data_IF_890560388606
#
_entry.id   IF_890560388606
#
_cell.length_a   1.000
_cell.length_b   1.000
_cell.length_c   1.000
_cell.angle_alpha   90.00
_cell.angle_beta   90.00
_cell.angle_gamma   90.00
#
_symmetry.space_group_name_H-M   'P 1'
#
loop_
_entity.id
_entity.type
_entity.pdbx_description
1 polymer ?
#
# COMPACT_ATOMS: atom_id res chain seq x y z
N UNK A 1 -20.32 30.76 27.46
CA UNK A 1 -19.28 29.23 27.61
C UNK A 1 -18.31 29.64 27.09
N UNK A 2 -17.13 29.37 27.78
CA UNK A 2 -15.54 29.76 27.65
C UNK A 2 -15.63 28.17 27.26
N UNK A 3 -14.93 28.56 25.74
CA UNK A 3 -14.30 26.88 25.28
C UNK A 3 -12.49 27.02 25.75
N UNK A 4 -12.08 25.72 26.35
CA UNK A 4 -10.79 25.38 26.46
C UNK A 4 -9.91 25.36 24.94
N UNK A 5 -8.69 25.79 25.78
CA UNK A 5 -7.77 25.49 24.27
C UNK A 5 -7.50 24.49 23.57
N UNK A 6 -7.63 23.53 24.68
CA UNK A 6 -7.47 21.69 23.69
C UNK A 6 -8.94 21.59 22.50
N UNK A 7 -10.01 22.42 23.32
CA UNK A 7 -11.36 22.33 22.24
C UNK A 7 -11.34 23.25 21.24
N UNK A 8 -10.20 24.27 20.88
CA UNK A 8 -10.34 25.38 19.78
C UNK A 8 -8.87 24.55 18.91
N UNK A 9 -7.79 24.27 19.63
CA UNK A 9 -6.50 23.27 18.87
C UNK A 9 -7.68 21.93 17.93
N UNK A 10 -8.60 21.24 18.23
CA UNK A 10 -9.43 20.43 17.57
C UNK A 10 -8.05 19.19 17.47
N UNK A 11 -7.43 18.50 17.97
CA UNK A 11 -6.30 17.72 17.67
C UNK A 11 -6.66 16.22 17.12
N UNK A 12 -8.29 16.14 17.20
CA UNK A 12 -8.83 14.28 16.82
C UNK A 12 -9.62 14.94 15.84
N UNK A 13 -9.56 16.04 15.03
CA UNK A 13 -10.29 16.70 13.56
C UNK A 13 -10.00 15.47 12.55
N UNK A 14 -8.79 14.88 12.88
CA UNK A 14 -8.66 13.79 11.58
C UNK A 14 -9.50 12.56 11.85
N UNK A 15 -9.91 12.20 13.09
CA UNK A 15 -10.95 11.05 13.19
C UNK A 15 -12.02 11.14 13.14
N UNK A 16 -12.41 12.24 12.72
CA UNK A 16 -13.92 12.64 12.38
C UNK A 16 -14.04 12.34 11.23
N UNK A 17 -12.82 12.76 10.12
CA UNK A 17 -12.92 13.00 8.73
C UNK A 17 -12.84 11.04 8.56
N UNK A 18 -11.78 10.71 9.10
CA UNK A 18 -11.45 9.42 9.02
C UNK A 18 -12.62 8.12 9.06
N UNK A 19 -13.54 8.11 10.37
CA UNK A 19 -14.47 7.38 10.73
C UNK A 19 -15.64 8.01 9.78
N UNK A 20 -16.33 7.22 9.10
CA UNK A 20 -17.84 7.74 8.26
C UNK A 20 -19.00 7.72 9.31
N UNK A 21 -19.12 6.59 9.95
CA UNK A 21 -20.09 6.91 11.44
C UNK A 21 -20.20 8.09 12.39
N UNK A 22 -20.74 9.01 12.03
CA UNK A 22 -21.43 9.80 13.36
C UNK A 22 -22.13 8.85 14.75
N UNK A 23 -21.73 9.75 15.95
CA UNK A 23 -22.07 9.75 17.38
C UNK A 23 -24.02 8.66 17.18
N UNK A 24 -24.32 9.78 16.17
CA UNK A 24 -26.04 9.09 16.25
C UNK A 24 -26.66 7.93 15.00
N UNK A 25 -25.92 7.81 13.92
CA UNK A 25 -25.46 6.74 13.08
C UNK A 25 -24.41 5.18 13.96
N UNK A 26 -23.45 5.40 15.21
CA UNK A 26 -22.92 4.49 15.67
C UNK A 26 -24.30 3.64 16.82
N UNK A 27 -25.19 4.70 17.70
CA UNK A 27 -25.90 4.23 18.33
C UNK A 27 -27.56 3.44 17.21
N UNK A 28 -27.59 4.23 16.00
CA UNK A 28 -28.84 3.42 15.25
C UNK A 28 -28.10 1.48 14.66
N UNK A 29 -26.73 1.62 14.64
CA UNK A 29 -26.07 0.99 13.97
C UNK A 29 -25.64 -0.51 15.41
N UNK A 30 -25.60 0.02 16.72
CA UNK A 30 -25.80 -0.81 17.88
C UNK A 30 -27.13 -0.88 18.30
N UNK A 31 -27.94 -0.59 18.20
CA UNK A 31 -29.56 -1.13 18.40
C UNK A 31 -29.84 -2.22 17.45
N UNK A 32 -29.22 -2.25 16.26
CA UNK A 32 -29.41 -3.14 14.98
C UNK A 32 -28.61 -4.72 15.59
N UNK A 33 -27.79 -4.28 16.33
CA UNK A 33 -27.09 -5.39 16.08
C UNK A 33 -27.37 -6.02 18.25
N UNK A 34 -28.10 -5.22 18.82
CA UNK A 34 -28.43 -5.43 20.04
C UNK A 34 -27.02 -5.36 21.09
N UNK A 35 -26.35 -4.14 20.81
CA UNK A 35 -25.27 -4.25 22.12
C UNK A 35 -25.61 -2.36 22.40
N UNK A 36 -25.44 -2.16 23.63
CA UNK A 36 -25.36 -1.20 24.56
C UNK A 36 -24.74 0.00 23.65
N UNK A 37 -23.57 -0.02 23.90
CA UNK A 37 -21.98 0.40 23.30
C UNK A 37 -21.50 -0.60 22.69
N UNK A 38 -20.23 0.72 22.11
CA UNK A 38 -19.17 -0.17 21.46
C UNK A 38 -18.49 -0.84 22.63
N UNK A 39 -17.67 -0.70 23.37
CA UNK A 39 -17.20 -1.23 24.29
C UNK A 39 -18.08 -2.53 24.84
N UNK A 40 -19.77 -2.71 25.14
CA UNK A 40 -20.07 -3.53 25.20
C UNK A 40 -20.38 -4.75 24.08
N UNK A 41 -20.25 -4.12 22.40
CA UNK A 41 -19.91 -4.55 21.67
C UNK A 41 -18.58 -5.93 21.42
N UNK A 42 -17.84 -4.73 21.62
CA UNK A 42 -16.17 -5.63 21.61
C UNK A 42 -15.96 -6.52 22.40
N UNK A 43 -16.34 -6.17 23.82
CA UNK A 43 -16.49 -7.45 24.90
C UNK A 43 -17.09 -8.75 24.43
N UNK A 44 -18.01 -8.55 23.63
CA UNK A 44 -18.67 -9.23 23.39
C UNK A 44 -18.09 -10.61 22.46
N UNK A 45 -17.33 -9.67 21.14
CA UNK A 45 -16.50 -10.49 20.35
C UNK A 45 -15.20 -10.57 20.33
N UNK A 46 -13.86 -9.83 21.16
CA UNK A 46 -12.94 -9.76 21.26
C UNK A 46 -13.08 -10.77 22.74
N UNK A 47 -12.07 -12.35 23.11
CA UNK A 47 -11.90 -12.93 24.01
C UNK A 47 -11.13 -11.93 25.08
N UNK A 48 -11.29 -12.18 25.93
CA UNK A 48 -10.58 -11.34 27.22
C UNK A 48 -9.07 -11.37 27.65
N UNK A 49 -8.75 -12.61 27.45
CA UNK A 49 -7.62 -12.90 27.23
C UNK A 49 -6.77 -12.46 26.64
N UNK A 50 -6.85 -12.64 24.94
CA UNK A 50 -6.15 -11.76 24.18
C UNK A 50 -6.52 -10.20 23.73
N UNK A 51 -7.46 -9.82 25.00
CA UNK A 51 -7.42 -8.17 24.78
C UNK A 51 -6.42 -7.41 25.55
N UNK A 52 -5.84 -5.94 24.70
CA UNK A 52 -4.98 -5.35 24.95
C UNK A 52 -5.62 -4.37 26.81
N UNK A 53 -4.99 -4.58 28.24
CA UNK A 53 -5.74 -3.74 28.86
C UNK A 53 -5.39 -2.54 28.84
N UNK A 54 -4.99 -1.74 27.67
CA UNK A 54 -4.53 -0.46 27.60
C UNK A 54 -4.07 -0.25 26.34
N UNK A 55 -4.80 1.09 25.53
CA UNK A 55 -4.27 1.18 24.46
C UNK A 55 -2.90 1.24 24.06
N UNK A 56 -1.99 0.90 23.04
CA UNK A 56 -0.64 1.08 22.87
C UNK A 56 -0.47 2.19 22.55
N UNK A 57 0.92 2.54 23.29
CA UNK A 57 1.44 3.79 23.73
C UNK A 57 2.41 4.36 22.17
N UNK A 58 1.15 5.43 21.60
CA UNK A 58 1.29 5.57 20.05
C UNK A 58 2.04 7.20 20.25
N UNK A 59 2.17 7.68 21.13
CA UNK A 59 1.68 9.32 21.31
C UNK A 59 0.45 9.80 21.16
N UNK A 60 0.20 10.87 21.51
CA UNK A 60 -1.19 11.99 21.52
C UNK A 60 -1.33 12.14 19.55
N UNK A 61 -2.72 12.73 19.81
CA UNK A 61 -3.11 12.67 18.29
C UNK A 61 -2.67 14.30 18.22
N UNK A 62 -2.33 14.32 16.47
CA UNK A 62 -1.96 15.59 16.24
C UNK A 62 -3.00 15.80 15.23
N UNK A 63 -3.01 17.35 14.17
CA UNK A 63 -3.82 17.64 13.33
C UNK A 63 -2.96 17.53 12.49
N UNK A 64 -3.54 17.11 10.95
CA UNK A 64 -3.31 16.95 9.42
C UNK A 64 -2.23 17.81 9.19
N UNK A 65 -2.51 18.95 9.63
CA UNK A 65 -1.30 20.29 9.35
C UNK A 65 0.11 20.31 10.25
N UNK A 66 -0.22 19.64 11.64
CA UNK A 66 1.28 19.20 12.10
C UNK A 66 1.75 18.20 12.36
N UNK A 67 0.96 16.86 11.56
CA UNK A 67 1.54 15.76 10.72
C UNK A 67 2.47 15.57 10.08
N UNK A 68 1.90 17.13 8.83
CA UNK A 68 2.80 17.14 7.73
C UNK A 68 3.82 17.91 7.78
N UNK A 69 4.09 19.23 8.94
CA UNK A 69 4.73 19.95 9.11
C UNK A 69 6.02 18.99 9.84
N UNK A 70 5.67 18.09 10.86
CA UNK A 70 6.46 17.20 10.84
C UNK A 70 6.88 16.35 10.22
N UNK A 71 6.52 15.62 9.56
CA UNK A 71 7.06 14.67 8.12
C UNK A 71 8.07 15.30 7.40
N UNK A 72 7.92 16.70 7.33
CA UNK A 72 8.45 17.62 6.26
C UNK A 72 9.42 17.78 7.04
N UNK A 73 9.69 18.11 7.87
CA UNK A 73 11.14 18.51 8.85
C UNK A 73 11.68 17.07 8.65
N UNK A 74 11.19 16.02 9.38
CA UNK A 74 12.12 14.60 9.16
C UNK A 74 12.50 14.24 7.12
N UNK A 75 11.79 14.87 6.72
CA UNK A 75 12.37 14.67 5.22
C UNK A 75 13.00 15.72 4.47
N UNK A 76 13.06 16.75 5.09
CA UNK A 76 13.98 17.62 5.41
C UNK A 76 15.88 17.33 5.51
N UNK A 77 15.82 16.22 6.46
CA UNK A 77 17.04 15.75 6.63
C UNK A 77 17.38 14.73 5.59
N UNK A 78 16.57 15.01 4.21
CA UNK A 78 17.47 13.47 3.48
C UNK A 78 17.93 14.54 2.43
N UNK A 79 19.66 14.02 1.98
CA UNK A 79 20.07 14.40 1.17
C UNK A 79 20.35 13.85 -0.27
N UNK A 80 19.54 14.53 -1.25
CA UNK A 80 19.32 14.26 -2.83
C UNK A 80 20.60 14.56 -3.52
N UNK A 81 21.15 13.01 -4.05
CA UNK A 81 22.35 12.85 -4.68
C UNK A 81 21.92 13.10 -6.29
N UNK A 82 22.81 13.41 -7.15
CA UNK A 82 23.02 12.42 -8.65
C UNK A 82 23.52 11.66 -8.43
N UNK A 83 22.55 10.12 -8.09
CA UNK A 83 22.71 8.38 -8.19
C UNK A 83 23.36 8.08 -9.14
N UNK A 84 24.70 8.04 -9.19
CA UNK A 84 24.77 7.01 -10.51
C UNK A 84 25.36 5.43 -10.32
N UNK A 85 24.77 4.91 -8.80
CA UNK A 85 25.44 3.82 -8.06
C UNK A 85 25.11 2.47 -9.20
N UNK A 86 23.92 2.71 -9.71
CA UNK A 86 22.78 1.47 -10.73
C UNK A 86 22.42 1.01 -9.74
N UNK A 87 22.78 -0.70 -10.25
CA UNK A 87 22.87 -1.82 -9.12
C UNK A 87 20.91 -1.57 -9.18
N UNK A 88 20.19 -1.56 -10.49
CA UNK A 88 18.60 -2.10 -10.86
C UNK A 88 18.06 -1.07 -10.16
N UNK A 89 18.42 0.12 -10.04
CA UNK A 89 17.86 1.56 -9.96
C UNK A 89 18.09 2.84 -10.49
N UNK A 90 17.52 3.33 -11.36
CA UNK A 90 17.61 4.38 -12.19
C UNK A 90 17.39 5.36 -12.28
N UNK A 91 17.47 6.71 -12.01
CA UNK A 91 16.73 7.57 -11.81
C UNK A 91 16.18 8.09 -13.25
N UNK A 92 14.91 8.77 -13.41
CA UNK A 92 13.97 8.56 -14.55
C UNK A 92 13.20 10.02 -14.16
N UNK A 93 12.64 10.77 -15.20
CA UNK A 93 12.17 11.80 -15.68
C UNK A 93 10.54 11.48 -15.65
N UNK A 94 9.59 11.79 -14.33
CA UNK A 94 8.70 10.73 -14.61
C UNK A 94 7.66 12.52 -15.45
N UNK A 95 6.87 11.96 -16.17
CA UNK A 95 6.09 12.92 -16.99
C UNK A 95 4.98 14.04 -16.04
N UNK A 96 4.74 14.95 -15.95
CA UNK A 96 4.11 15.83 -14.98
C UNK A 96 2.80 15.18 -15.61
N UNK A 97 2.09 14.90 -16.13
CA UNK A 97 0.71 14.82 -16.26
C UNK A 97 0.76 13.43 -15.98
N UNK A 98 1.55 12.31 -15.67
CA UNK A 98 1.14 11.21 -15.17
C UNK A 98 1.33 11.22 -13.61
N UNK A 99 2.08 11.83 -13.59
CA UNK A 99 2.57 12.40 -11.66
C UNK A 99 0.88 13.07 -11.28
N UNK A 100 0.57 14.33 -12.09
CA UNK A 100 -0.50 14.54 -11.86
C UNK A 100 -1.91 13.96 -11.55
N UNK A 101 -2.48 13.05 -12.55
CA UNK A 101 -3.56 12.94 -12.91
C UNK A 101 -3.51 10.98 -13.08
N UNK A 102 -2.60 10.43 -12.07
CA UNK A 102 -2.75 9.21 -12.20
C UNK A 102 -2.20 8.90 -10.37
N UNK A 103 -0.92 9.08 -10.30
CA UNK A 103 -0.23 8.96 -8.64
C UNK A 103 -0.60 9.95 -7.86
N UNK A 104 -1.18 10.83 -8.21
CA UNK A 104 -1.85 12.02 -7.10
C UNK A 104 -2.98 11.85 -7.46
N UNK A 105 -3.81 10.92 -8.19
CA UNK A 105 -5.24 11.20 -8.01
C UNK A 105 -6.14 9.86 -7.61
N UNK A 106 -6.91 10.20 -6.70
CA UNK A 106 -7.55 9.08 -5.96
C UNK A 106 -8.11 8.02 -6.79
N UNK A 107 -8.77 8.54 -7.86
CA UNK A 107 -9.71 7.99 -8.82
C UNK A 107 -8.75 6.62 -9.19
N UNK A 108 -7.01 6.58 -9.35
CA UNK A 108 -6.56 5.60 -10.02
C UNK A 108 -6.05 4.80 -8.90
N UNK A 109 -5.63 5.40 -7.58
CA UNK A 109 -5.42 4.65 -6.67
C UNK A 109 -6.20 4.07 -5.31
N UNK A 110 -7.28 4.25 -5.00
CA UNK A 110 -8.46 3.71 -4.13
C UNK A 110 -8.84 2.26 -4.31
N UNK A 111 -9.35 2.30 -6.08
CA UNK A 111 -9.64 0.82 -6.00
C UNK A 111 -8.86 -0.41 -6.07
N UNK A 112 -9.33 -1.69 -5.49
CA UNK A 112 -8.45 -2.66 -5.48
C UNK A 112 -8.58 -3.50 -6.27
N UNK A 113 -7.94 -4.99 -6.42
CA UNK A 113 -7.83 -5.66 -7.98
C UNK A 113 -8.97 -5.63 -8.30
N UNK A 114 -9.07 -5.81 -9.83
CA UNK A 114 -10.10 -6.01 -10.52
C UNK A 114 -10.97 -7.22 -10.32
N UNK A 115 -11.39 -7.62 -9.48
CA UNK A 115 -12.39 -8.64 -9.13
C UNK A 115 -13.56 -8.77 -9.91
N UNK A 116 -14.18 -7.32 -10.11
CA UNK A 116 -15.32 -6.80 -10.82
C UNK A 116 -15.05 -6.33 -12.31
N UNK A 117 -14.75 -7.24 -13.66
CA UNK A 117 -14.18 -6.54 -14.63
C UNK A 117 -15.01 -5.57 -15.57
N UNK A 118 -16.27 -5.12 -15.16
CA UNK A 118 -16.97 -4.31 -15.95
C UNK A 118 -17.21 -2.80 -15.34
N UNK A 119 -17.02 -2.86 -14.56
CA UNK A 119 -16.72 -1.44 -13.74
C UNK A 119 -14.72 -1.16 -13.16
N UNK A 120 -14.29 -1.84 -14.30
CA UNK A 120 -12.98 -2.06 -13.90
C UNK A 120 -11.83 -2.12 -14.92
N UNK A 121 -12.67 -1.81 -16.58
CA UNK A 121 -11.83 -1.36 -17.40
C UNK A 121 -10.38 -0.62 -17.78
N UNK A 122 -10.98 0.32 -17.26
CA UNK A 122 -9.70 1.69 -17.85
C UNK A 122 -8.51 1.07 -17.17
N UNK A 123 -8.43 0.38 -15.54
CA UNK A 123 -6.87 -0.13 -15.24
C UNK A 123 -6.85 -1.23 -15.93
N UNK A 124 -7.56 -2.34 -16.48
CA UNK A 124 -7.59 -3.47 -16.71
C UNK A 124 -7.11 -3.58 -18.36
N UNK A 125 -6.96 -2.18 -19.21
CA UNK A 125 -6.86 -1.76 -20.73
C UNK A 125 -5.07 -0.74 -20.14
N UNK A 126 -5.26 -0.47 -18.84
CA UNK A 126 -3.45 -0.16 -18.31
C UNK A 126 -2.66 -1.30 -18.04
N UNK A 127 -3.08 -2.04 -17.73
CA UNK A 127 -2.37 -3.04 -17.51
C UNK A 127 -2.44 -4.62 -18.54
N UNK A 128 -3.16 -4.24 -19.91
CA UNK A 128 -2.68 -5.19 -20.99
C UNK A 128 -1.71 -4.63 -21.60
N UNK A 129 -1.77 -2.45 -21.58
CA UNK A 129 -0.70 -2.56 -22.18
C UNK A 129 0.50 -2.40 -21.85
N UNK A 130 0.85 -2.76 -20.48
CA UNK A 130 2.04 -3.20 -19.59
C UNK A 130 2.47 -4.23 -20.18
N UNK A 131 1.39 -5.06 -20.06
CA UNK A 131 2.16 -6.55 -21.03
C UNK A 131 2.13 -6.56 -22.51
N UNK A 132 1.90 -5.61 -23.06
CA UNK A 132 2.08 -5.45 -24.14
C UNK A 132 3.82 -4.51 -24.73
N UNK A 133 3.58 -3.53 -23.67
CA UNK A 133 5.19 -3.36 -23.52
C UNK A 133 6.17 -4.26 -23.23
N UNK A 134 5.66 -5.03 -22.44
CA UNK A 134 6.74 -6.53 -21.89
C UNK A 134 7.37 -7.64 -23.17
N UNK A 135 6.18 -7.48 -24.29
CA UNK A 135 6.12 -8.79 -24.40
C UNK A 135 6.82 -7.92 -25.83
N UNK A 136 6.64 -7.04 -26.44
CA UNK A 136 7.26 -6.15 -27.38
C UNK A 136 8.70 -5.79 -27.46
N UNK A 137 9.61 -5.69 -25.86
CA UNK A 137 10.46 -5.47 -25.53
C UNK A 137 11.16 -6.52 -25.13
N UNK A 138 10.34 -7.86 -24.59
CA UNK A 138 11.29 -9.07 -24.21
C UNK A 138 11.44 -9.73 -25.84
N UNK A 139 10.34 -9.71 -26.18
CA UNK A 139 10.24 -10.67 -27.31
C UNK A 139 9.62 -12.29 -27.07
N UNK A 140 8.88 -12.24 -26.20
CA UNK A 140 8.46 -13.60 -25.54
C UNK A 140 6.88 -13.33 -25.86
N UNK A 141 6.63 -14.47 -25.43
CA UNK A 141 5.18 -14.82 -25.90
C UNK A 141 3.88 -14.42 -24.98
N UNK A 142 4.34 -14.20 -23.42
CA UNK A 142 3.48 -13.78 -22.50
C UNK A 142 4.25 -13.06 -21.20
N UNK A 143 3.45 -12.31 -20.81
CA UNK A 143 3.47 -11.32 -19.81
C UNK A 143 2.95 -11.24 -18.54
N UNK A 144 3.09 -11.45 -17.40
CA UNK A 144 2.44 -10.91 -16.67
C UNK A 144 2.20 -9.76 -16.29
N UNK A 145 0.70 -9.39 -15.26
CA UNK A 145 0.57 -7.73 -15.07
C UNK A 145 1.29 -7.28 -13.61
N UNK A 146 2.49 -7.77 -14.13
CA UNK A 146 3.80 -7.39 -12.50
C UNK A 146 3.78 -8.26 -11.95
N UNK A 147 5.05 -8.02 -11.42
CA UNK A 147 5.86 -8.97 -9.26
C UNK A 147 6.37 -7.80 -8.93
N UNK A 148 6.22 -8.28 -7.96
CA UNK A 148 6.88 -7.09 -6.46
C UNK A 148 8.36 -6.26 -7.24
N UNK A 149 9.17 -6.79 -7.22
CA UNK A 149 10.27 -6.49 -7.66
C UNK A 149 11.11 -7.34 -8.39
N UNK A 150 12.70 -7.47 -8.91
CA UNK A 150 13.23 -8.07 -9.89
C UNK A 150 13.89 -9.42 -8.94
N UNK A 151 14.48 -9.18 -7.81
CA UNK A 151 15.10 -10.43 -6.87
C UNK A 151 14.14 -11.44 -7.05
N UNK A 152 12.58 -11.19 -6.55
CA UNK A 152 12.03 -12.10 -6.25
C UNK A 152 11.15 -12.49 -8.02
N UNK A 153 10.45 -11.94 -8.69
CA UNK A 153 11.04 -12.00 -10.45
C UNK A 153 11.76 -13.29 -10.93
N UNK A 154 12.94 -12.97 -10.28
CA UNK A 154 14.05 -13.57 -10.26
C UNK A 154 13.66 -15.15 -9.69
N UNK A 155 13.35 -15.27 -8.47
CA UNK A 155 13.17 -16.29 -7.91
C UNK A 155 12.13 -17.46 -8.06
N UNK A 156 11.33 -16.15 -8.78
CA UNK A 156 10.08 -16.86 -9.11
C UNK A 156 9.81 -17.85 -10.81
N UNK A 157 11.27 -16.74 -11.63
CA UNK A 157 11.85 -18.22 -12.76
C UNK A 157 12.18 -18.80 -12.42
N UNK A 158 13.11 -19.18 -10.84
CA UNK A 158 13.54 -20.29 -10.50
C UNK A 158 12.68 -21.55 -10.49
N UNK A 159 11.93 -21.06 -9.66
CA UNK A 159 10.82 -21.72 -9.24
C UNK A 159 9.97 -22.39 -10.09
N UNK A 160 9.40 -21.49 -11.26
CA UNK A 160 9.08 -21.99 -12.89
C UNK A 160 9.99 -22.94 -13.33
N UNK A 161 11.33 -22.93 -13.72
CA UNK A 161 12.00 -23.33 -14.28
C UNK A 161 12.45 -25.09 -13.37
N UNK A 162 12.47 -25.12 -12.22
CA UNK A 162 12.73 -26.61 -11.24
C UNK A 162 11.03 -27.29 -12.08
N UNK A 163 9.94 -26.17 -11.98
CA UNK A 163 8.81 -27.27 -12.00
C UNK A 163 8.57 -27.75 -13.27
N UNK A 164 8.86 -26.81 -14.27
CA UNK A 164 8.79 -27.30 -15.56
C UNK A 164 9.67 -28.61 -16.15
N UNK A 165 10.96 -28.68 -15.67
CA UNK A 165 11.92 -29.29 -15.80
C UNK A 165 11.98 -30.52 -16.13
N UNK A 166 12.37 -31.41 -16.55
CA UNK A 166 11.85 -32.80 -17.12
C UNK A 166 13.12 -33.49 -16.01
N UNK A 167 14.03 -33.01 -15.86
CA UNK A 167 15.22 -33.22 -15.02
C UNK A 167 14.75 -33.73 -13.47
N UNK A 168 14.08 -34.15 -13.13
CA UNK A 168 13.45 -34.32 -11.77
C UNK A 168 14.54 -34.46 -10.23
N UNK A 169 15.51 -34.82 -10.47
CA UNK A 169 16.59 -34.95 -9.49
C UNK A 169 17.66 -33.84 -10.26
N UNK A 170 17.26 -33.00 -10.71
CA UNK A 170 18.21 -32.00 -10.67
C UNK A 170 18.42 -30.65 -9.77
N UNK A 171 19.23 -30.23 -8.86
CA UNK A 171 19.08 -29.51 -7.76
C UNK A 171 20.12 -28.56 -7.84
N UNK A 172 20.25 -28.39 -8.50
CA UNK A 172 21.27 -26.79 -9.00
C UNK A 172 20.69 -26.32 -9.91
N UNK A 173 20.84 -24.99 -9.70
CA UNK A 173 20.57 -23.82 -10.61
C UNK A 173 21.69 -22.83 -10.63
N UNK A 174 22.00 -22.23 -11.65
CA UNK A 174 23.04 -21.75 -12.00
C UNK A 174 22.65 -19.80 -11.81
N UNK A 175 23.52 -19.49 -11.09
CA UNK A 175 23.22 -17.55 -11.17
C UNK A 175 24.73 -17.25 -11.77
N UNK A 176 24.55 -16.16 -12.64
CA UNK A 176 25.84 -15.80 -13.61
C UNK A 176 26.39 -14.56 -11.67
N UNK A 177 27.88 -14.61 -11.61
CA UNK A 177 28.54 -14.00 -10.74
C UNK A 177 28.54 -12.28 -10.45
N UNK A 178 27.76 -11.68 -11.87
CA UNK A 178 27.78 -10.46 -12.24
C UNK A 178 26.10 -9.73 -12.11
N UNK A 179 25.15 -10.80 -11.70
CA UNK A 179 23.82 -10.55 -11.80
C UNK A 179 24.14 -9.09 -10.64
N UNK A 180 23.42 -8.23 -10.45
CA UNK A 180 22.52 -7.05 -9.37
C UNK A 180 23.12 -8.32 -8.04
N UNK A 181 23.81 -7.79 -6.88
CA UNK A 181 23.96 -8.67 -6.06
C UNK A 181 22.70 -8.53 -5.27
N UNK A 182 21.56 -8.33 -5.27
CA UNK A 182 20.56 -8.36 -4.79
C UNK A 182 19.35 -9.26 -4.71
N UNK A 183 19.92 -9.68 -6.41
CA UNK A 183 19.00 -10.26 -7.06
C UNK A 183 19.67 -11.98 -7.08
#
# INVERSE_FOLDING_TARGET
>A
MTQTLGQLENRDAFIERHIGPDARQQQEMLKTVGADSLNALIGQIVPQDIQLATPPQVGEATTEFAALAELKAIAGRNKRFKSYIGMGYTAVQLPPVIQRNMLENPGWYTAYTPYQPEVSQGRLESLLNFQQVTLDLTGLDIASASLLDEATAAAEAMAMAKRVSKLKNANRFFVAADVHPQT
#
